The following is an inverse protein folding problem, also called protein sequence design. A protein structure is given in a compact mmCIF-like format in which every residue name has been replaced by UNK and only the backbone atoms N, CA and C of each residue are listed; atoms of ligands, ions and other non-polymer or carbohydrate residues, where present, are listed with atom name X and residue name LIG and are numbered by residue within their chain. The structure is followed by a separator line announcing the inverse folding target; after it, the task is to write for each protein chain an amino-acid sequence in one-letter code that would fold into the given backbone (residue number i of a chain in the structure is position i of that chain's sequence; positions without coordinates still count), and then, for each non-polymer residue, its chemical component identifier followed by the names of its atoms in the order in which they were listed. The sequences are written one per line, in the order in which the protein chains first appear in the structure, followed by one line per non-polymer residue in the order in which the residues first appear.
data_IF_870830940628
#
_entry.id   IF_870830940628
#
_cell.length_a   1.000
_cell.length_b   1.000
_cell.length_c   1.000
_cell.angle_alpha   90.00
_cell.angle_beta   90.00
_cell.angle_gamma   90.00
#
_symmetry.space_group_name_H-M   'P 1'
#
loop_
_entity.id
_entity.type
_entity.pdbx_description
1 polymer ?
#
# COMPACT_ATOMS: atom_id res chain seq x y z
N UNK A 1 9.37 29.26 -31.39
CA UNK A 1 10.34 28.82 -31.83
C UNK A 1 10.95 27.89 -31.11
N UNK A 2 12.12 27.09 -31.37
CA UNK A 2 13.15 25.85 -30.39
C UNK A 2 13.74 26.95 -29.76
N UNK A 3 14.37 26.33 -28.70
CA UNK A 3 15.41 27.50 -27.55
C UNK A 3 16.30 26.42 -26.99
N UNK A 4 17.75 26.49 -26.91
CA UNK A 4 18.31 25.85 -26.58
C UNK A 4 19.86 26.45 -26.02
N UNK A 5 20.35 25.39 -25.05
CA UNK A 5 21.28 26.02 -24.58
C UNK A 5 22.41 24.94 -24.62
N UNK A 6 24.17 25.53 -24.76
CA UNK A 6 25.32 24.57 -24.97
C UNK A 6 24.78 23.46 -25.78
N UNK A 7 24.48 23.90 -27.26
CA UNK A 7 24.05 22.66 -28.12
C UNK A 7 25.36 22.84 -28.75
N UNK A 8 26.49 21.63 -29.01
CA UNK A 8 27.45 20.96 -29.05
C UNK A 8 27.18 19.86 -30.39
N UNK A 9 27.52 20.14 -31.39
CA UNK A 9 27.65 19.25 -32.58
C UNK A 9 29.39 18.57 -32.89
N UNK A 10 29.41 17.98 -32.66
CA UNK A 10 30.82 17.21 -32.89
C UNK A 10 31.34 15.94 -33.83
N UNK A 11 32.17 15.31 -34.15
CA UNK A 11 32.57 14.25 -34.90
C UNK A 11 33.03 13.11 -34.18
N UNK A 12 33.09 12.97 -33.09
CA UNK A 12 33.12 12.01 -32.07
C UNK A 12 31.95 11.70 -31.30
N UNK A 13 31.55 10.80 -30.52
CA UNK A 13 30.59 10.61 -29.88
C UNK A 13 30.96 11.22 -28.28
N UNK A 14 29.77 11.77 -27.57
CA UNK A 14 28.36 11.76 -27.97
C UNK A 14 28.44 12.78 -29.41
N UNK A 15 27.89 12.50 -30.58
CA UNK A 15 27.68 13.94 -31.56
C UNK A 15 26.77 14.59 -31.35
N UNK A 16 26.09 14.51 -30.69
CA UNK A 16 25.25 15.79 -30.19
C UNK A 16 25.59 15.50 -28.41
N UNK A 17 24.88 16.90 -27.88
CA UNK A 17 25.04 17.03 -26.38
C UNK A 17 23.91 18.69 -26.60
N UNK A 18 23.23 18.77 -25.43
CA UNK A 18 22.54 20.19 -25.20
C UNK A 18 22.59 19.87 -23.41
N UNK A 19 22.46 20.94 -23.05
CA UNK A 19 22.21 21.15 -21.48
C UNK A 19 20.76 21.68 -21.35
N UNK A 20 19.75 22.53 -22.48
CA UNK A 20 18.40 22.72 -22.40
C UNK A 20 18.12 22.77 -23.85
N UNK A 21 16.91 21.72 -24.28
CA UNK A 21 16.07 22.27 -24.98
C UNK A 21 14.75 22.92 -24.61
N UNK A 22 14.18 23.40 -24.92
CA UNK A 22 12.59 24.12 -24.39
C UNK A 22 11.83 24.52 -26.23
N UNK A 23 11.29 25.32 -25.87
CA UNK A 23 9.87 25.97 -26.89
C UNK A 23 9.48 27.23 -26.31
N UNK A 24 9.59 28.41 -27.43
CA UNK A 24 8.91 29.82 -26.86
C UNK A 24 7.83 30.00 -27.89
N UNK A 25 6.52 30.94 -27.36
CA UNK A 25 5.32 31.21 -28.11
C UNK A 25 4.19 30.43 -28.00
N UNK A 26 3.08 30.38 -28.95
CA UNK A 26 2.12 29.87 -28.73
C UNK A 26 2.71 27.78 -29.90
N UNK A 27 2.10 27.03 -29.02
CA UNK A 27 1.71 25.97 -29.44
C UNK A 27 0.41 25.53 -29.69
N UNK A 28 0.79 24.61 -30.67
CA UNK A 28 -0.55 23.98 -31.13
C UNK A 28 -0.57 22.43 -32.22
N UNK A 29 -1.63 21.79 -31.96
CA UNK A 29 -1.53 20.67 -32.26
C UNK A 29 -2.76 20.71 -33.17
N UNK A 30 -2.98 20.50 -34.33
CA UNK A 30 -4.33 20.36 -35.15
C UNK A 30 -5.01 21.60 -35.07
N UNK A 31 -4.72 22.28 -34.41
CA UNK A 31 -5.61 24.17 -33.90
C UNK A 31 -6.01 23.88 -32.36
N UNK A 32 -5.78 22.58 -31.96
CA UNK A 32 -6.20 22.57 -30.14
C UNK A 32 -4.44 23.22 -29.52
N UNK A 33 -5.00 24.13 -28.50
CA UNK A 33 -3.72 24.48 -27.67
C UNK A 33 -2.95 23.31 -27.15
N UNK A 34 -1.22 23.44 -27.49
CA UNK A 34 -0.70 22.49 -27.06
C UNK A 34 0.47 23.16 -26.35
N UNK A 35 1.23 22.58 -24.92
CA UNK A 35 2.66 22.46 -24.48
C UNK A 35 3.47 21.68 -24.85
N UNK A 36 4.51 21.87 -25.00
CA UNK A 36 5.40 21.11 -24.76
C UNK A 36 6.41 21.53 -23.98
N UNK A 37 7.18 20.19 -22.98
CA UNK A 37 7.82 20.41 -21.54
C UNK A 37 8.69 19.30 -21.93
N UNK A 38 10.36 18.98 -21.43
CA UNK A 38 10.49 18.22 -20.27
C UNK A 38 11.24 18.21 -21.65
N UNK A 39 11.73 18.46 -22.31
CA UNK A 39 12.84 18.11 -23.82
C UNK A 39 13.79 17.96 -23.33
N UNK A 40 14.20 16.54 -23.83
CA UNK A 40 15.63 16.15 -23.40
C UNK A 40 16.36 15.04 -25.06
N UNK A 41 17.28 15.34 -25.16
CA UNK A 41 18.46 14.49 -25.95
C UNK A 41 19.30 13.26 -25.13
N UNK A 42 19.12 12.13 -25.83
CA UNK A 42 19.78 10.74 -25.32
C UNK A 42 20.60 10.55 -26.19
N UNK A 43 22.08 10.58 -26.04
CA UNK A 43 22.72 9.79 -27.64
C UNK A 43 23.98 9.69 -27.10
N UNK A 44 24.44 8.28 -28.01
CA UNK A 44 25.83 7.83 -28.13
C UNK A 44 26.10 7.33 -29.31
N UNK A 45 27.38 6.81 -29.36
CA UNK A 45 28.10 6.22 -30.63
C UNK A 45 26.97 5.46 -31.81
N UNK A 46 26.08 4.98 -31.46
CA UNK A 46 24.95 4.21 -32.48
C UNK A 46 23.38 4.73 -32.19
N UNK A 47 23.57 5.88 -31.49
CA UNK A 47 21.70 6.52 -31.41
C UNK A 47 21.58 8.02 -31.04
N UNK A 48 20.75 8.68 -31.28
CA UNK A 48 20.48 10.28 -30.79
C UNK A 48 18.86 9.89 -30.51
N UNK A 49 18.46 10.10 -29.31
CA UNK A 49 16.98 9.92 -29.17
C UNK A 49 16.63 11.62 -28.55
N UNK A 50 15.28 12.01 -28.92
CA UNK A 50 14.35 13.29 -28.56
C UNK A 50 12.88 12.62 -27.59
N UNK A 51 13.35 13.02 -26.72
CA UNK A 51 12.09 12.78 -25.63
C UNK A 51 11.67 14.49 -25.23
N UNK A 52 9.94 14.10 -25.12
CA UNK A 52 9.34 15.30 -24.90
C UNK A 52 7.85 14.69 -24.13
N UNK A 53 7.53 15.74 -23.26
CA UNK A 53 5.93 15.22 -23.01
C UNK A 53 5.41 16.69 -23.92
N UNK A 54 4.01 15.97 -24.17
CA UNK A 54 3.19 16.98 -24.93
C UNK A 54 1.92 16.66 -23.77
N UNK A 55 1.45 17.84 -23.89
CA UNK A 55 -0.19 18.46 -23.47
C UNK A 55 -1.08 19.04 -24.36
N UNK A 56 -2.21 18.50 -24.41
CA UNK A 56 -3.15 18.70 -25.76
C UNK A 56 -4.53 19.33 -24.42
N UNK A 57 -4.98 20.56 -24.95
CA UNK A 57 -6.40 20.91 -24.43
C UNK A 57 -7.28 20.44 -25.34
N UNK A 58 -8.27 19.40 -24.76
CA UNK A 58 -9.46 18.77 -25.71
C UNK A 58 -10.72 19.33 -25.42
N UNK A 59 -10.85 20.09 -24.18
CA UNK A 59 -12.04 21.14 -23.91
C UNK A 59 -11.46 22.47 -23.31
N UNK A 60 -12.10 23.30 -23.34
CA UNK A 60 -11.68 24.84 -22.97
C UNK A 60 -11.73 24.41 -21.14
N UNK A 61 -10.92 25.25 -20.82
CA UNK A 61 -10.99 25.06 -19.01
C UNK A 61 -10.59 23.14 -18.44
N UNK A 62 -11.31 22.52 -18.98
CA UNK A 62 -11.45 21.40 -18.67
C UNK A 62 -11.11 19.53 -19.12
N UNK A 63 -10.93 19.85 -20.26
CA UNK A 63 -10.17 18.49 -20.54
C UNK A 63 -8.51 18.55 -21.27
N UNK A 64 -7.75 18.04 -20.80
CA UNK A 64 -6.45 17.86 -21.70
C UNK A 64 -6.19 16.31 -21.32
N UNK A 65 -5.29 16.44 -22.42
CA UNK A 65 -4.56 14.86 -22.50
C UNK A 65 -3.29 15.03 -22.44
N UNK A 66 -2.08 14.40 -21.73
CA UNK A 66 -0.97 14.55 -21.43
C UNK A 66 -0.36 13.15 -22.36
N UNK A 67 0.73 13.76 -23.13
CA UNK A 67 1.72 12.29 -23.74
C UNK A 67 3.94 12.36 -23.34
N UNK A 68 4.09 11.54 -23.10
CA UNK A 68 5.30 11.00 -22.98
C UNK A 68 6.09 10.39 -24.11
N UNK A 69 6.70 11.00 -25.05
CA UNK A 69 7.08 10.39 -26.28
C UNK A 69 8.56 10.43 -26.16
N UNK A 70 9.58 9.56 -27.11
CA UNK A 70 11.00 9.40 -27.28
C UNK A 70 11.01 9.21 -28.69
N UNK A 71 11.06 9.87 -30.01
CA UNK A 71 11.50 10.00 -30.84
C UNK A 71 12.89 9.07 -31.33
N UNK A 72 13.39 8.12 -31.77
CA UNK A 72 14.37 7.42 -31.81
C UNK A 72 15.40 7.37 -32.65
N UNK A 73 16.39 7.87 -33.02
CA UNK A 73 17.67 7.96 -34.06
C UNK A 73 18.46 6.50 -33.96
N UNK A 74 19.21 6.65 -35.13
CA UNK A 74 20.15 5.56 -35.16
C UNK A 74 21.25 6.51 -35.71
N UNK A 75 22.37 6.36 -35.45
CA UNK A 75 23.45 6.71 -35.62
C UNK A 75 24.50 5.73 -36.57
N UNK A 76 24.62 5.49 -38.17
CA UNK A 76 25.18 4.69 -38.78
C UNK A 76 26.28 5.43 -39.50
N UNK A 77 27.54 4.84 -39.10
CA UNK A 77 27.98 5.35 -40.38
C UNK A 77 28.42 4.42 -41.70
N UNK A 78 28.42 4.40 -42.75
CA UNK A 78 28.06 3.78 -43.95
C UNK A 78 29.33 5.30 -44.86
N UNK A 79 30.38 4.36 -45.48
CA UNK A 79 31.29 4.68 -46.61
C UNK A 79 32.06 5.72 -46.08
N UNK A 80 32.06 5.83 -44.88
CA UNK A 80 32.95 6.96 -43.97
C UNK A 80 32.29 7.92 -42.93
N UNK A 81 31.09 8.39 -43.66
CA UNK A 81 30.28 8.95 -43.70
C UNK A 81 28.56 8.51 -42.44
N UNK A 82 28.63 9.88 -41.35
CA UNK A 82 27.59 9.38 -40.71
C UNK A 82 26.44 9.82 -41.09
N UNK A 83 25.32 8.93 -41.17
CA UNK A 83 23.91 9.17 -41.13
C UNK A 83 22.87 8.36 -40.34
N UNK A 84 21.96 9.64 -40.05
CA UNK A 84 21.36 9.72 -39.38
C UNK A 84 19.33 9.42 -39.45
N UNK A 85 19.35 7.86 -39.07
CA UNK A 85 18.06 7.15 -39.79
C UNK A 85 16.81 7.36 -38.72
N UNK A 86 15.93 7.35 -38.80
CA UNK A 86 14.57 7.58 -37.94
C UNK A 86 14.68 6.38 -37.69
N UNK A 87 14.26 5.86 -36.48
CA UNK A 87 13.98 4.47 -36.24
C UNK A 87 12.76 4.39 -35.09
N UNK A 88 11.62 4.82 -35.48
CA UNK A 88 10.52 5.24 -34.29
C UNK A 88 10.46 5.63 -33.67
N UNK A 89 9.02 5.93 -32.90
CA UNK A 89 9.25 6.59 -31.57
C UNK A 89 8.63 5.47 -30.22
N UNK A 90 8.95 5.64 -29.26
CA UNK A 90 8.36 4.70 -28.24
C UNK A 90 7.23 5.69 -27.09
N UNK A 91 6.36 5.30 -27.13
CA UNK A 91 5.27 6.33 -26.23
C UNK A 91 5.66 5.92 -24.52
N UNK A 92 6.08 6.60 -23.68
CA UNK A 92 6.21 6.20 -22.61
C UNK A 92 5.16 6.59 -21.47
N UNK A 93 4.45 7.69 -21.87
CA UNK A 93 3.06 7.98 -20.53
C UNK A 93 2.00 8.54 -21.42
N UNK A 94 0.66 8.78 -20.59
CA UNK A 94 -0.11 8.91 -21.42
C UNK A 94 -1.28 9.69 -20.17
N UNK A 95 -1.55 10.53 -19.92
CA UNK A 95 -2.36 11.37 -19.07
C UNK A 95 -3.83 11.94 -19.37
N UNK A 96 -4.72 12.04 -18.02
CA UNK A 96 -5.54 13.15 -18.09
C UNK A 96 -5.47 13.73 -17.02
N UNK A 97 -5.99 14.97 -16.79
CA UNK A 97 -5.88 16.02 -16.01
C UNK A 97 -7.07 16.75 -15.81
N UNK A 98 -7.58 16.32 -14.24
CA UNK A 98 -8.60 17.69 -14.02
C UNK A 98 -9.77 17.41 -14.83
N UNK A 99 -10.41 15.96 -15.53
CA UNK A 99 -11.16 16.04 -15.89
C UNK A 99 -12.66 15.97 -15.86
N UNK A 100 -13.63 16.93 -15.71
CA UNK A 100 -14.97 16.67 -15.05
C UNK A 100 -16.09 16.10 -16.16
N UNK A 101 -16.54 14.21 -15.26
CA UNK A 101 -17.35 13.67 -15.98
C UNK A 101 -18.56 13.72 -15.48
N UNK A 102 -19.26 14.84 -15.03
CA UNK A 102 -20.31 15.37 -14.23
C UNK A 102 -20.54 15.12 -12.94
N UNK A 103 -20.55 13.83 -12.39
CA UNK A 103 -20.42 13.29 -10.94
C UNK A 103 -19.27 13.08 -10.33
N UNK A 104 -18.15 13.05 -10.77
CA UNK A 104 -16.33 13.17 -10.84
C UNK A 104 -15.61 14.15 -11.64
N UNK A 105 -14.91 14.98 -10.79
CA UNK A 105 -13.52 15.43 -11.31
C UNK A 105 -12.59 13.93 -11.26
N UNK A 106 -11.63 14.17 -12.50
CA UNK A 106 -10.93 12.43 -12.68
C UNK A 106 -9.43 13.17 -13.19
N UNK A 107 -8.78 12.69 -12.20
CA UNK A 107 -7.08 12.34 -13.12
C UNK A 107 -6.37 11.68 -13.35
N UNK A 108 -5.79 11.25 -14.40
CA UNK A 108 -5.02 9.72 -13.99
C UNK A 108 -3.78 9.60 -15.24
N UNK A 109 -3.10 8.51 -15.08
CA UNK A 109 -2.08 8.69 -15.24
C UNK A 109 -1.55 6.77 -15.90
N UNK A 110 -1.22 6.62 -17.07
CA UNK A 110 -0.67 5.85 -17.47
C UNK A 110 0.78 5.61 -18.04
N UNK A 111 1.31 4.64 -17.32
CA UNK A 111 2.81 4.82 -18.10
C UNK A 111 3.61 3.39 -18.16
N UNK A 112 4.27 3.04 -19.48
CA UNK A 112 4.74 1.90 -20.07
C UNK A 112 6.13 2.24 -19.00
N UNK A 113 6.15 0.95 -18.13
CA UNK A 113 7.88 0.25 -18.07
C UNK A 113 8.22 -0.29 -18.67
N UNK A 114 9.76 -0.26 -19.17
CA UNK A 114 10.71 -1.36 -19.55
C UNK A 114 11.88 -1.16 -18.66
N UNK A 115 12.46 -2.35 -18.54
CA UNK A 115 13.52 -2.59 -17.07
C UNK A 115 13.09 -1.96 -15.87
N UNK A 116 12.28 -1.76 -15.55
CA UNK A 116 11.53 -1.12 -14.09
C UNK A 116 11.92 -2.07 -13.02
N UNK A 117 12.89 -1.43 -11.89
CA UNK A 117 13.35 -1.67 -10.82
C UNK A 117 12.50 -3.01 -10.32
N UNK A 118 11.23 -2.63 -10.04
CA UNK A 118 10.07 -3.62 -9.24
C UNK A 118 9.24 -4.04 -9.87
N UNK A 119 9.11 -3.57 -11.11
CA UNK A 119 8.33 -4.61 -12.49
C UNK A 119 8.60 -4.73 -13.48
N UNK A 120 9.61 -4.71 -13.96
CA UNK A 120 10.52 -4.96 -15.06
C UNK A 120 9.64 -4.45 -16.33
N UNK A 121 9.27 -5.84 -16.98
CA UNK A 121 8.46 -4.87 -18.37
C UNK A 121 7.06 -4.31 -18.07
N UNK A 122 6.49 -3.57 -18.73
CA UNK A 122 4.95 -3.09 -18.58
C UNK A 122 3.99 -2.46 -18.33
N UNK A 123 3.41 -1.88 -17.50
CA UNK A 123 2.84 -0.53 -17.29
C UNK A 123 2.02 -0.29 -15.97
N UNK A 124 2.27 0.27 -15.75
CA UNK A 124 1.50 1.34 -14.28
C UNK A 124 0.42 2.25 -14.91
N UNK A 125 -0.91 2.30 -13.94
CA UNK A 125 -2.00 2.80 -14.22
C UNK A 125 -2.64 3.93 -12.47
N UNK A 126 -2.50 5.06 -12.52
CA UNK A 126 -3.26 5.43 -11.42
C UNK A 126 -3.78 6.40 -12.09
N UNK A 127 -4.72 5.95 -11.02
CA UNK A 127 -6.39 6.78 -11.21
C UNK A 127 -6.83 7.72 -9.90
N UNK A 128 -7.00 8.93 -10.00
CA UNK A 128 -7.65 10.03 -9.09
C UNK A 128 -8.85 10.60 -9.44
N UNK A 129 -10.03 10.11 -8.87
CA UNK A 129 -11.43 10.27 -8.88
C UNK A 129 -11.71 11.48 -7.53
N UNK A 130 -12.86 12.85 -7.63
CA UNK A 130 -12.81 13.35 -6.61
C UNK A 130 -14.51 13.59 -6.97
N UNK A 131 -15.26 12.52 -6.09
CA UNK A 131 -16.55 12.33 -6.14
C UNK A 131 -17.04 13.74 -5.10
N UNK A 132 -17.59 14.36 -6.04
CA UNK A 132 -18.61 15.76 -6.44
C UNK A 132 -19.58 15.91 -4.88
N UNK A 133 -20.61 14.74 -5.17
CA UNK A 133 -21.47 14.43 -3.83
C UNK A 133 -21.11 14.05 -2.60
N UNK A 134 -20.38 13.02 -2.51
CA UNK A 134 -19.73 12.45 -1.58
C UNK A 134 -18.52 12.93 -0.95
N UNK A 135 -17.92 14.28 -1.58
CA UNK A 135 -16.74 14.96 -1.19
C UNK A 135 -15.99 14.28 -0.72
N UNK A 136 -15.03 13.15 -1.15
CA UNK A 136 -14.71 11.90 -1.21
C UNK A 136 -13.74 11.75 -2.42
N UNK A 137 -12.57 11.75 -2.22
CA UNK A 137 -11.16 11.48 -3.04
C UNK A 137 -10.91 10.00 -3.44
N UNK A 138 -11.16 9.48 -4.26
CA UNK A 138 -10.53 7.62 -4.25
C UNK A 138 -9.25 8.04 -5.40
N UNK A 139 -8.09 7.25 -4.90
CA UNK A 139 -6.93 7.11 -5.62
C UNK A 139 -7.24 5.31 -5.36
N UNK A 140 -6.86 5.03 -6.79
CA UNK A 140 -6.21 3.90 -7.28
C UNK A 140 -4.95 3.60 -8.06
N UNK A 141 -4.37 2.85 -7.73
CA UNK A 141 -2.70 2.91 -8.26
C UNK A 141 -3.14 1.12 -9.02
N UNK A 142 -2.64 0.48 -10.09
CA UNK A 142 -2.20 -1.02 -10.82
C UNK A 142 -0.85 -0.69 -11.54
N UNK A 143 -0.43 -1.94 -11.61
CA UNK A 143 0.57 -2.64 -12.12
C UNK A 143 0.29 -3.93 -12.46
N UNK A 144 0.67 -3.56 -14.22
CA UNK A 144 0.82 -5.11 -14.83
C UNK A 144 2.42 -5.28 -15.70
N UNK A 145 2.31 -6.23 -15.49
CA UNK A 145 3.88 -6.86 -15.79
C UNK A 145 4.31 -7.96 -16.45
N UNK A 146 5.72 -8.26 -17.14
CA UNK A 146 6.04 -9.92 -17.25
C UNK A 146 7.58 -9.50 -16.71
N UNK A 147 8.05 -10.41 -16.16
CA UNK A 147 9.53 -11.11 -16.48
C UNK A 147 9.38 -12.05 -17.00
N UNK A 148 9.54 -13.23 -16.46
CA UNK A 148 9.65 -15.03 -16.59
C UNK A 148 8.29 -15.31 -16.58
N UNK A 149 6.74 -14.73 -15.93
CA UNK A 149 5.93 -14.59 -15.61
C UNK A 149 4.61 -13.66 -15.82
N UNK A 150 3.55 -13.65 -15.74
CA UNK A 150 2.69 -12.55 -16.00
C UNK A 150 2.10 -12.23 -14.74
N UNK A 151 2.22 -11.17 -14.14
CA UNK A 151 1.49 -10.78 -12.90
C UNK A 151 0.79 -9.44 -13.05
N UNK A 152 -0.11 -9.14 -12.03
CA UNK A 152 -0.48 -7.69 -12.10
C UNK A 152 -1.52 -7.68 -10.84
N UNK A 153 -1.68 -6.02 -10.25
CA UNK A 153 -2.03 -5.86 -8.86
C UNK A 153 -2.70 -4.56 -9.34
N UNK A 154 -4.12 -3.93 -7.92
CA UNK A 154 -4.21 -2.65 -8.04
C UNK A 154 -4.68 -2.86 -6.44
N UNK A 155 -4.17 -1.41 -6.15
CA UNK A 155 -4.47 -0.85 -4.66
C UNK A 155 -5.38 0.34 -4.74
N UNK A 156 -6.24 0.59 -3.82
CA UNK A 156 -6.77 1.75 -3.88
C UNK A 156 -7.28 2.31 -2.47
N UNK A 157 -7.27 3.38 -1.84
CA UNK A 157 -7.57 4.29 -0.87
C UNK A 157 -8.97 4.92 -0.87
N UNK A 158 -9.80 5.21 0.04
CA UNK A 158 -10.75 6.45 -0.17
C UNK A 158 -10.93 6.93 1.73
N UNK A 159 -10.96 7.72 1.96
CA UNK A 159 -11.16 8.62 3.54
C UNK A 159 -12.79 9.08 2.98
N UNK A 160 -13.47 9.56 4.43
CA UNK A 160 -14.19 10.77 3.92
C UNK A 160 -16.08 9.64 4.21
N UNK A 161 -16.39 8.54 4.45
CA UNK A 161 -16.79 8.26 4.13
C UNK A 161 -17.51 8.41 4.93
N UNK A 162 -18.97 8.26 4.80
CA UNK A 162 -20.35 8.08 6.02
C UNK A 162 -21.03 7.05 5.62
N UNK A 163 -20.68 5.64 5.65
CA UNK A 163 -21.87 4.68 5.73
C UNK A 163 -21.94 3.86 6.85
N UNK A 164 -23.10 4.13 7.16
CA UNK A 164 -23.99 3.43 8.52
C UNK A 164 -24.56 1.97 8.16
N UNK A 165 -23.79 1.12 9.01
CA UNK A 165 -23.97 -0.48 9.07
C UNK A 165 -24.08 -0.53 11.06
N UNK A 166 -25.41 0.09 10.71
CA UNK A 166 -26.45 -0.25 12.22
C UNK A 166 -25.34 0.32 13.01
N UNK A 167 -24.66 -0.22 14.00
CA UNK A 167 -23.96 0.72 15.01
C UNK A 167 -22.34 0.73 14.58
N UNK A 168 -22.18 0.47 13.87
CA UNK A 168 -20.97 0.50 13.08
C UNK A 168 -21.01 1.50 12.04
N UNK A 169 -20.21 2.66 11.67
CA UNK A 169 -19.72 3.62 10.43
C UNK A 169 -18.68 3.88 10.29
N UNK A 170 -18.64 3.24 9.31
CA UNK A 170 -17.54 2.91 8.11
C UNK A 170 -16.90 4.33 7.29
N UNK A 171 -15.44 5.03 7.74
CA UNK A 171 -15.13 5.86 7.22
C UNK A 171 -14.39 6.25 6.32
N UNK A 172 -13.56 4.73 6.21
CA UNK A 172 -12.73 4.77 4.71
C UNK A 172 -12.26 3.03 4.63
N UNK A 173 -12.12 2.97 3.30
CA UNK A 173 -11.75 1.73 3.06
C UNK A 173 -10.00 2.20 2.33
N UNK A 174 -9.31 0.77 2.35
CA UNK A 174 -8.33 0.75 1.87
C UNK A 174 -8.09 -0.61 1.69
N UNK A 175 -7.12 -1.27 0.02
CA UNK A 175 -7.15 -2.43 0.10
C UNK A 175 -6.81 -2.72 -1.70
N UNK A 176 -6.57 -4.04 -2.44
CA UNK A 176 -6.28 -4.23 -3.80
C UNK A 176 -6.31 -5.64 -3.63
N UNK A 177 -6.17 -6.22 -4.97
CA UNK A 177 -6.43 -7.43 -5.43
C UNK A 177 -5.11 -7.91 -6.30
N UNK A 178 -4.27 -8.64 -6.43
CA UNK A 178 -3.42 -9.35 -7.00
C UNK A 178 -3.75 -10.50 -7.83
N UNK A 179 -2.60 -10.77 -8.75
CA UNK A 179 -2.29 -11.70 -9.71
C UNK A 179 -0.54 -12.21 -9.44
N UNK A 180 -0.29 -13.14 -8.58
CA UNK A 180 1.16 -13.62 -8.41
C UNK A 180 2.21 -12.11 -7.89
N UNK A 181 1.47 -11.59 -7.06
CA UNK A 181 2.00 -10.55 -6.78
C UNK A 181 2.04 -10.90 -4.64
N UNK A 182 2.67 -10.34 -4.44
CA UNK A 182 2.50 -10.21 -2.71
C UNK A 182 2.60 -8.37 -2.45
N UNK A 183 2.12 -8.11 -1.37
CA UNK A 183 2.39 -6.57 -0.53
C UNK A 183 4.03 -7.02 -0.14
N UNK A 184 4.64 -5.68 -0.30
CA UNK A 184 5.67 -5.40 0.43
C UNK A 184 5.99 -4.60 1.42
N UNK A 185 6.01 -5.13 2.71
CA UNK A 185 5.60 -4.15 4.00
C UNK A 185 7.12 -3.52 3.90
N UNK A 186 8.30 -3.39 4.09
CA UNK A 186 8.80 -2.34 4.22
C UNK A 186 9.27 -1.29 3.16
N UNK A 187 9.28 -1.56 1.84
CA UNK A 187 8.76 -0.93 1.00
C UNK A 187 7.81 -0.02 0.97
N UNK A 188 6.49 -0.80 1.59
CA UNK A 188 5.20 0.14 1.55
C UNK A 188 5.36 1.20 2.39
N UNK A 189 6.20 0.77 3.64
CA UNK A 189 6.20 2.04 5.03
C UNK A 189 7.76 3.02 4.24
N UNK A 190 8.08 2.63 3.37
CA UNK A 190 9.39 3.90 2.28
C UNK A 190 8.75 4.94 2.07
N UNK A 191 9.31 6.30 2.81
CA UNK A 191 8.76 7.45 2.53
C UNK A 191 8.37 7.49 1.08
N UNK A 192 9.28 7.09 0.01
CA UNK A 192 9.46 7.52 -1.44
C UNK A 192 7.90 6.49 -2.33
N UNK A 193 7.25 5.65 -1.29
CA UNK A 193 6.10 5.11 -1.83
C UNK A 193 5.16 5.55 -1.26
N UNK A 194 5.09 7.20 -0.22
CA UNK A 194 3.96 7.31 0.37
C UNK A 194 2.29 7.38 0.00
N UNK A 195 2.40 7.77 -1.18
CA UNK A 195 1.24 8.02 -2.35
C UNK A 195 0.58 6.43 -2.76
N UNK A 196 1.42 5.29 -2.32
CA UNK A 196 1.23 4.25 -2.82
C UNK A 196 0.62 3.48 -1.48
N UNK A 197 -0.98 2.49 -1.77
CA UNK A 197 -1.23 2.00 -0.18
C UNK A 197 -0.63 0.66 0.10
N UNK A 198 0.07 0.02 -0.76
CA UNK A 198 0.54 -1.29 -1.16
C UNK A 198 1.69 -0.91 -1.94
N UNK A 199 3.16 -1.29 -1.78
CA UNK A 199 3.91 -1.70 -2.83
C UNK A 199 4.04 -3.13 -2.86
N UNK A 200 3.48 -3.51 -4.48
CA UNK A 200 3.50 -4.73 -4.57
C UNK A 200 5.23 -5.47 -4.73
N UNK A 201 5.08 -6.55 -4.68
CA UNK A 201 6.40 -7.55 -5.57
C UNK A 201 5.78 -8.82 -6.27
N UNK A 202 6.29 -9.18 -7.22
CA UNK A 202 6.06 -9.76 -8.22
C UNK A 202 6.57 -11.25 -7.02
N UNK A 203 5.26 -12.10 -7.47
CA UNK A 203 6.09 -13.80 -6.97
C UNK A 203 4.61 -15.04 -7.29
N UNK A 204 5.61 -15.83 -8.15
CA UNK A 204 5.01 -16.88 -8.92
C UNK A 204 4.59 -17.80 -8.03
N UNK A 205 4.51 -18.13 -6.34
CA UNK A 205 4.03 -19.10 -5.47
C UNK A 205 2.59 -18.20 -4.99
N UNK A 206 2.45 -17.65 -5.62
CA UNK A 206 1.15 -16.96 -5.06
C UNK A 206 -0.12 -17.08 -6.42
N UNK A 207 -1.19 -17.06 -6.81
CA UNK A 207 -2.13 -17.16 -7.50
C UNK A 207 -2.96 -15.96 -7.47
N UNK A 208 -3.91 -16.07 -6.75
CA UNK A 208 -4.28 -14.48 -6.67
C UNK A 208 -4.74 -14.29 -5.04
N UNK A 209 -4.75 -13.20 -4.73
CA UNK A 209 -4.40 -12.20 -3.28
C UNK A 209 -5.28 -11.23 -3.44
N UNK A 210 -6.18 -10.66 -1.99
CA UNK A 210 -7.35 -9.87 -1.99
C UNK A 210 -6.58 -9.44 -0.22
N UNK A 211 -6.35 -8.27 -0.39
CA UNK A 211 -6.25 -7.68 0.95
C UNK A 211 -7.31 -6.35 0.78
N UNK A 212 -8.34 -6.31 2.27
CA UNK A 212 -9.20 -5.05 2.28
C UNK A 212 -9.11 -5.12 3.39
N UNK A 213 -9.44 -3.39 3.43
CA UNK A 213 -9.63 -2.57 5.23
C UNK A 213 -10.10 -1.42 5.39
N UNK A 214 -10.62 -1.50 6.43
CA UNK A 214 -11.88 -0.60 6.57
C UNK A 214 -10.88 -0.05 8.00
N UNK A 215 -11.73 1.00 8.61
CA UNK A 215 -11.46 2.07 9.64
C UNK A 215 -13.25 2.61 9.81
N UNK A 216 -13.17 2.76 11.40
CA UNK A 216 -14.59 3.64 11.37
C UNK A 216 -14.90 3.54 12.88
N UNK A 217 -16.13 4.11 13.53
CA UNK A 217 -16.22 4.18 14.49
C UNK A 217 -17.71 3.44 15.02
N UNK A 218 -17.74 2.97 16.67
CA UNK A 218 -19.60 2.84 16.99
C UNK A 218 -19.57 3.45 18.10
N UNK A 219 -21.15 4.13 17.42
CA UNK A 219 -21.54 5.05 18.40
C UNK A 219 -20.39 6.81 18.04
N UNK A 220 -19.43 6.94 18.40
CA UNK A 220 -18.63 7.49 17.77
C UNK A 220 -16.90 7.51 18.07
N UNK A 221 -16.39 7.85 17.64
CA UNK A 221 -15.08 7.58 17.07
C UNK A 221 -14.36 7.87 18.36
N UNK A 222 -15.00 8.36 19.79
CA UNK A 222 -14.30 8.78 21.24
C UNK A 222 -14.66 7.43 21.80
N UNK A 223 -15.96 7.19 21.65
CA UNK A 223 -16.60 5.74 22.19
C UNK A 223 -15.73 4.70 21.87
N UNK A 224 -15.99 4.10 20.57
CA UNK A 224 -15.18 2.96 19.72
C UNK A 224 -14.57 3.15 18.73
N UNK A 225 -13.33 3.43 18.61
CA UNK A 225 -12.72 3.78 16.82
C UNK A 225 -12.63 1.71 16.83
N UNK A 226 -12.81 1.55 15.32
CA UNK A 226 -11.93 0.48 15.20
C UNK A 226 -11.60 0.30 13.73
N UNK A 227 -10.33 -0.48 13.59
CA UNK A 227 -9.65 -0.64 12.27
C UNK A 227 -9.84 -2.53 11.91
N UNK A 228 -10.32 -3.19 10.76
CA UNK A 228 -10.45 -4.27 10.25
C UNK A 228 -9.92 -4.79 9.46
N UNK A 229 -8.80 -5.51 9.25
CA UNK A 229 -8.67 -6.22 7.43
C UNK A 229 -8.80 -7.63 7.25
N UNK A 230 -9.09 -8.08 5.63
CA UNK A 230 -9.10 -9.36 5.69
C UNK A 230 -8.14 -9.61 4.39
N UNK A 231 -7.45 -10.92 4.79
CA UNK A 231 -6.66 -11.04 3.72
C UNK A 231 -6.92 -12.59 2.93
N UNK A 232 -7.05 -12.46 1.66
CA UNK A 232 -7.21 -13.96 1.28
C UNK A 232 -5.67 -14.38 -0.02
N UNK A 233 -5.58 -15.29 0.57
CA UNK A 233 -4.67 -15.65 -0.83
C UNK A 233 -5.06 -17.48 -1.63
N UNK A 234 -4.74 -17.65 -3.29
CA UNK A 234 -4.91 -18.89 -3.46
C UNK A 234 -3.20 -19.25 -3.75
N UNK A 235 -3.31 -20.78 -3.91
CA UNK A 235 -1.82 -21.26 -4.45
C UNK A 235 -1.97 -20.82 -6.21
N UNK A 236 -1.03 -20.53 -6.62
CA UNK A 236 -0.94 -20.83 -8.31
C UNK A 236 -1.58 -21.25 -8.61
N UNK A 237 -1.96 -22.84 -8.69
CA UNK A 237 -3.05 -23.67 -9.62
C UNK A 237 -4.79 -23.55 -9.46
N UNK A 238 -5.01 -22.79 -8.62
CA UNK A 238 -5.75 -22.53 -7.65
C UNK A 238 -5.89 -22.88 -5.98
N UNK A 239 -7.13 -23.01 -5.48
CA UNK A 239 -7.68 -23.53 -4.56
C UNK A 239 -6.95 -22.75 -3.47
N UNK A 240 -7.47 -22.50 -2.13
CA UNK A 240 -7.43 -21.32 -1.34
C UNK A 240 -5.62 -22.18 -0.38
N UNK A 241 -5.42 -21.25 -0.19
CA UNK A 241 -3.89 -20.84 -0.03
C UNK A 241 -4.47 -20.66 1.70
N UNK A 242 -4.93 -19.49 1.94
CA UNK A 242 -5.04 -18.55 3.22
C UNK A 242 -6.18 -17.86 3.19
N UNK A 243 -7.21 -17.64 4.50
CA UNK A 243 -7.89 -16.74 4.53
C UNK A 243 -7.74 -16.15 6.15
N UNK A 244 -7.47 -15.02 6.26
CA UNK A 244 -7.34 -14.18 7.31
C UNK A 244 -7.95 -12.92 7.52
N UNK A 245 -8.22 -12.61 9.09
CA UNK A 245 -8.59 -10.92 9.51
C UNK A 245 -7.87 -10.19 10.89
N UNK A 246 -7.83 -9.24 10.14
CA UNK A 246 -7.10 -8.56 11.85
C UNK A 246 -7.98 -7.68 12.21
N UNK A 247 -7.69 -7.23 13.19
CA UNK A 247 -8.72 -5.80 14.17
C UNK A 247 -8.14 -5.64 15.39
N UNK A 248 -8.26 -4.30 15.54
CA UNK A 248 -8.16 -3.37 16.24
C UNK A 248 -8.83 -2.36 16.61
N UNK A 249 -9.03 -2.37 18.14
CA UNK A 249 -10.23 -1.80 18.49
C UNK A 249 -9.64 -0.92 19.78
N UNK A 250 -10.18 0.60 19.79
CA UNK A 250 -10.08 1.42 21.00
C UNK A 250 -11.32 1.52 21.96
N UNK A 251 -11.40 1.90 22.30
CA UNK A 251 -12.84 2.02 23.76
C UNK A 251 -12.26 3.24 24.27
N UNK A 252 -12.98 4.52 24.59
CA UNK A 252 -12.43 5.67 25.30
C UNK A 252 -11.36 6.47 24.45
N UNK A 253 -11.04 6.18 23.06
CA UNK A 253 -10.56 6.57 22.84
C UNK A 253 -10.52 6.91 21.07
N UNK A 254 -10.14 7.77 20.49
CA UNK A 254 -9.79 8.21 18.76
C UNK A 254 -8.66 6.95 18.14
N UNK A 255 -8.26 6.58 16.88
CA UNK A 255 -7.10 6.29 16.63
C UNK A 255 -6.28 7.18 16.58
N UNK A 256 -6.33 8.02 16.27
CA UNK A 256 -5.32 9.26 16.67
C UNK A 256 -4.01 8.90 17.91
N UNK A 257 -4.79 8.25 18.95
CA UNK A 257 -3.74 7.56 19.93
C UNK A 257 -3.17 6.51 19.45
N UNK A 258 -3.26 6.02 18.71
CA UNK A 258 -2.32 4.85 18.04
C UNK A 258 -1.62 5.35 16.80
N UNK A 259 -1.84 6.61 16.36
CA UNK A 259 -1.57 7.40 15.11
C UNK A 259 -1.45 8.39 15.30
N UNK A 260 -0.23 8.80 15.96
CA UNK A 260 0.38 10.29 15.65
C UNK A 260 0.36 11.30 14.17
N UNK A 261 -0.20 12.48 14.00
CA UNK A 261 -0.05 12.67 12.83
C UNK A 261 -1.10 13.03 11.96
N UNK A 262 -1.17 12.96 10.77
CA UNK A 262 -1.88 12.87 9.31
C UNK A 262 -2.98 11.46 9.97
N UNK A 263 -4.21 11.79 10.34
CA UNK A 263 -5.30 10.44 10.21
C UNK A 263 -5.14 9.35 9.35
N UNK A 264 -5.01 9.70 8.07
CA UNK A 264 -5.19 8.96 7.04
C UNK A 264 -3.80 8.72 6.64
N UNK A 265 -2.64 9.03 7.06
CA UNK A 265 -1.59 8.31 6.15
C UNK A 265 -1.05 7.24 7.43
N UNK A 266 -0.95 7.42 8.79
CA UNK A 266 -1.01 6.28 9.30
C UNK A 266 -2.12 5.41 9.70
N UNK A 267 -3.46 5.57 9.38
CA UNK A 267 -3.93 4.40 9.07
C UNK A 267 -3.69 3.46 7.70
N UNK A 268 -3.37 4.46 6.72
CA UNK A 268 -2.41 3.26 5.48
C UNK A 268 -1.69 2.97 6.00
N UNK A 269 -0.89 3.26 7.28
CA UNK A 269 0.79 2.55 7.59
C UNK A 269 0.15 1.68 8.30
N UNK A 270 -0.84 1.78 9.17
CA UNK A 270 -1.11 0.37 9.79
C UNK A 270 -1.47 -0.75 8.96
N UNK A 271 -2.82 -0.07 8.08
CA UNK A 271 -2.84 -1.31 6.93
C UNK A 271 -1.68 -2.03 6.09
N UNK A 272 -0.69 -1.29 5.89
CA UNK A 272 0.72 -2.23 5.92
C UNK A 272 1.01 -2.86 6.56
N UNK A 273 0.95 -2.39 7.82
CA UNK A 273 1.71 -3.12 8.82
C UNK A 273 1.45 -4.75 8.77
N UNK A 274 -0.73 -4.52 8.66
CA UNK A 274 -1.17 -5.15 9.05
C UNK A 274 -1.36 -6.45 7.86
N UNK A 275 -0.58 -5.99 6.24
CA UNK A 275 -1.07 -7.05 5.52
C UNK A 275 0.70 -7.40 4.56
N UNK A 276 1.63 -7.11 5.25
CA UNK A 276 2.70 -7.51 4.62
C UNK A 276 3.13 -8.51 5.85
N UNK A 277 2.72 -8.99 6.62
CA UNK A 277 3.22 -10.09 7.56
C UNK A 277 3.20 -11.30 7.34
N UNK A 278 3.84 -12.07 6.52
CA UNK A 278 3.49 -13.41 6.02
C UNK A 278 4.46 -14.56 6.87
N UNK A 279 5.06 -14.08 7.56
CA UNK A 279 6.46 -14.66 8.50
C UNK A 279 5.86 -15.80 9.04
N UNK A 280 4.58 -15.52 9.63
CA UNK A 280 4.09 -16.72 10.72
C UNK A 280 4.02 -18.18 9.75
N UNK A 281 2.72 -18.06 8.33
CA UNK A 281 2.83 -18.73 7.69
C UNK A 281 3.89 -19.54 6.80
N UNK A 282 5.28 -19.14 6.58
CA UNK A 282 6.34 -19.59 6.43
C UNK A 282 7.04 -20.23 7.25
N UNK A 283 6.84 -19.68 8.69
CA UNK A 283 7.42 -20.61 10.31
C UNK A 283 6.67 -21.42 10.38
N UNK A 284 5.07 -21.48 10.66
CA UNK A 284 3.94 -22.76 10.48
C UNK A 284 4.41 -23.85 9.09
N UNK A 285 4.85 -23.48 7.94
CA UNK A 285 5.17 -24.74 7.04
C UNK A 285 6.55 -25.34 7.64
N UNK A 286 7.12 -24.45 7.97
CA UNK A 286 8.98 -25.25 7.99
C UNK A 286 8.86 -25.96 9.10
N UNK A 287 8.33 -25.37 10.48
CA UNK A 287 7.95 -26.37 11.72
C UNK A 287 7.15 -27.76 11.68
N UNK A 288 7.85 -29.04 11.69
CA UNK A 288 6.93 -30.35 12.14
C UNK A 288 7.10 -30.22 13.45
N UNK A 289 7.44 -29.30 14.03
CA UNK A 289 7.94 -29.41 15.98
C UNK A 289 7.10 -28.07 16.49
N UNK A 290 6.19 -27.87 16.48
CA UNK A 290 5.10 -26.67 17.29
C UNK A 290 5.33 -26.97 18.43
N UNK A 291 6.26 -27.34 19.15
CA UNK A 291 6.34 -28.08 20.65
C UNK A 291 7.11 -26.94 21.83
N UNK A 292 6.32 -25.36 21.48
CA UNK A 292 6.47 -24.98 22.89
C UNK A 292 5.84 -23.46 22.66
N UNK A 293 4.76 -23.64 22.30
CA UNK A 293 3.30 -22.21 22.31
C UNK A 293 2.99 -21.69 23.33
N UNK A 294 4.85 -20.56 24.52
CA UNK A 294 4.13 -20.35 25.72
C UNK A 294 5.10 -18.98 25.06
N UNK A 295 4.70 -18.62 23.72
CA UNK A 295 5.83 -17.34 23.53
C UNK A 295 4.65 -16.19 22.50
N UNK A 296 4.24 -15.46 23.67
CA UNK A 296 3.90 -14.40 22.97
C UNK A 296 4.22 -13.12 22.05
N UNK A 297 5.59 -13.56 22.33
CA UNK A 297 6.39 -12.32 21.70
C UNK A 297 6.96 -12.42 20.24
N UNK A 298 6.06 -13.88 19.84
CA UNK A 298 6.15 -14.65 18.04
C UNK A 298 4.90 -13.36 17.28
N UNK A 299 3.42 -13.25 18.14
CA UNK A 299 2.21 -12.37 17.72
C UNK A 299 3.16 -11.11 17.57
N UNK A 300 3.66 -10.28 18.93
CA UNK A 300 4.29 -9.30 19.04
C UNK A 300 5.05 -8.99 18.21
N UNK A 301 5.88 -9.52 17.72
CA UNK A 301 6.92 -9.36 16.54
C UNK A 301 6.36 -9.23 15.04
N UNK A 302 5.32 -9.98 14.84
CA UNK A 302 4.48 -9.68 13.62
C UNK A 302 3.88 -8.47 13.64
N UNK A 303 2.74 -8.11 14.68
CA UNK A 303 1.93 -7.20 15.16
C UNK A 303 2.15 -6.45 15.94
N UNK A 304 3.26 -5.74 15.97
CA UNK A 304 3.90 -4.76 16.88
C UNK A 304 2.70 -3.85 17.80
N UNK A 305 2.70 -4.67 19.39
CA UNK A 305 1.64 -3.43 19.60
C UNK A 305 2.29 -2.04 19.83
N UNK A 306 1.60 -1.09 19.78
CA UNK A 306 1.70 0.01 19.92
C UNK A 306 1.53 -0.07 21.52
N UNK A 307 3.16 0.61 22.52
CA UNK A 307 3.48 0.04 23.82
C UNK A 307 2.68 1.69 24.59
N UNK A 308 1.99 1.43 25.34
CA UNK A 308 1.06 1.87 26.17
C UNK A 308 0.00 2.93 25.37
N UNK A 309 -1.53 2.61 25.03
CA UNK A 309 -2.11 3.39 24.87
C UNK A 309 -2.96 4.23 26.19
N UNK A 310 -2.74 4.96 26.72
CA UNK A 310 -3.31 5.87 27.75
C UNK A 310 -4.37 6.21 27.54
N UNK A 311 -5.21 6.28 28.68
CA UNK A 311 -6.99 6.71 28.83
C UNK A 311 -7.60 5.93 27.66
N UNK A 312 -7.21 4.45 27.66
CA UNK A 312 -8.09 3.88 26.57
C UNK A 312 -7.94 2.40 27.01
N UNK A 313 -9.26 1.70 26.29
CA UNK A 313 -9.27 0.29 26.13
C UNK A 313 -8.46 -0.25 24.87
N UNK A 314 -7.25 -0.95 24.61
CA UNK A 314 -6.87 -1.33 22.93
C UNK A 314 -6.92 -2.67 23.52
N UNK A 315 -7.27 -2.91 22.18
CA UNK A 315 -7.81 -4.51 21.75
C UNK A 315 -7.25 -4.98 20.33
N UNK A 316 -6.71 -6.09 20.14
CA UNK A 316 -5.98 -6.23 19.14
C UNK A 316 -6.14 -7.85 18.94
N UNK A 317 -6.70 -8.36 17.51
CA UNK A 317 -6.95 -9.23 16.97
C UNK A 317 -6.27 -10.04 15.71
N UNK A 318 -5.40 -11.19 15.84
CA UNK A 318 -5.60 -11.81 14.22
C UNK A 318 -6.25 -12.91 14.68
N UNK A 319 -6.66 -13.50 13.29
CA UNK A 319 -6.63 -14.78 13.10
C UNK A 319 -6.18 -15.62 11.31
N UNK A 320 -6.10 -16.62 11.21
CA UNK A 320 -6.02 -17.21 10.04
C UNK A 320 -6.00 -18.67 10.01
N UNK A 321 -6.78 -18.79 8.88
CA UNK A 321 -6.72 -20.35 8.18
C UNK A 321 -5.97 -20.48 7.50
N UNK A 322 -4.66 -21.79 7.30
CA UNK A 322 -4.06 -22.21 6.50
C UNK A 322 -4.95 -23.18 5.91
N UNK A 323 -5.20 -23.30 4.29
CA UNK A 323 -6.13 -24.45 3.81
C UNK A 323 -5.18 -25.72 3.67
N UNK A 324 -3.63 -25.54 3.01
CA UNK A 324 -2.67 -26.19 2.80
C UNK A 324 -2.34 -26.71 3.87
N UNK A 325 -2.06 -26.93 5.18
CA UNK A 325 -1.93 -27.26 6.04
C UNK A 325 -2.92 -27.59 7.27
N UNK A 326 -4.40 -27.26 7.06
CA UNK A 326 -5.29 -27.76 7.95
C UNK A 326 -5.20 -26.83 8.96
N UNK A 327 -4.80 -25.95 9.24
CA UNK A 327 -4.28 -24.94 10.45
C UNK A 327 -5.10 -23.86 10.59
N UNK A 328 -5.80 -23.53 12.00
CA UNK A 328 -6.45 -22.27 12.15
C UNK A 328 -5.39 -22.08 13.53
N UNK A 329 -4.91 -20.80 13.07
CA UNK A 329 -4.35 -19.87 14.21
C UNK A 329 -5.32 -18.73 14.58
N UNK A 330 -5.47 -18.07 16.02
CA UNK A 330 -5.98 -16.57 16.60
C UNK A 330 -5.08 -16.30 17.77
N UNK A 331 -4.94 -15.25 17.45
CA UNK A 331 -4.76 -14.14 19.11
C UNK A 331 -5.40 -13.16 19.60
N UNK A 332 -5.24 -12.99 20.44
CA UNK A 332 -6.46 -11.77 21.31
C UNK A 332 -5.42 -11.07 22.11
N UNK A 333 -5.25 -9.73 21.94
CA UNK A 333 -4.51 -8.92 23.33
C UNK A 333 -5.24 -8.13 23.14
N UNK A 334 -5.35 -7.81 24.93
CA UNK A 334 -6.64 -6.39 25.51
C UNK A 334 -5.23 -5.72 26.42
N UNK A 335 -5.56 -4.51 26.66
CA UNK A 335 -4.40 -3.50 27.15
C UNK A 335 -5.82 -2.83 27.68
N UNK A 336 -5.62 -2.64 29.23
CA UNK A 336 -6.34 -1.40 29.77
C UNK A 336 -5.80 -0.47 30.33
N UNK A 337 -5.42 0.70 30.18
CA UNK A 337 -4.97 1.84 30.72
C UNK A 337 -5.95 3.50 31.46
N UNK A 338 -6.88 3.62 31.68
CA UNK A 338 -8.05 4.08 32.10
C UNK A 338 -7.65 4.83 33.11
N UNK A 339 -7.92 6.00 32.92
CA UNK A 339 -7.64 7.58 34.47
C UNK A 339 -6.21 7.15 35.07
N UNK A 340 -5.30 7.59 34.26
CA UNK A 340 -3.51 7.47 33.86
C UNK A 340 -3.17 6.18 35.16
N UNK A 341 -4.02 4.85 34.66
CA UNK A 341 -3.47 3.87 35.77
C UNK A 341 -4.46 3.27 36.68
N UNK A 342 -5.34 4.54 36.83
CA UNK A 342 -6.12 4.03 37.79
C UNK A 342 -6.77 2.49 38.20
N UNK A 343 -7.85 2.60 36.99
CA UNK A 343 -8.12 0.80 36.48
C UNK A 343 -6.65 0.53 35.04
N UNK A 344 -6.06 -0.27 35.26
CA UNK A 344 -4.95 -0.73 34.60
C UNK A 344 -4.78 -2.38 34.07
N UNK A 345 -4.68 -2.80 33.26
CA UNK A 345 -4.13 -4.79 33.28
C UNK A 345 -3.02 -5.10 34.34
N UNK A 346 -2.77 -6.19 34.70
CA UNK A 346 -1.37 -6.64 35.42
C UNK A 346 -0.36 -7.08 34.66
N UNK A 347 -0.50 -6.71 33.99
CA UNK A 347 0.32 -7.54 32.31
C UNK A 347 1.37 -6.27 32.03
N UNK A 348 2.43 -7.00 31.48
CA UNK A 348 3.27 -5.74 30.65
C UNK A 348 2.71 -4.52 30.15
N UNK A 349 3.22 -3.36 30.22
CA UNK A 349 2.90 -2.19 29.60
C UNK A 349 0.87 -2.01 30.07
N UNK A 350 0.78 -2.68 30.98
CA UNK A 350 -1.30 -2.39 30.81
C UNK A 350 -1.98 -3.56 30.69
N UNK A 351 -1.13 -4.55 29.90
CA UNK A 351 -1.92 -5.34 29.31
C UNK A 351 -3.07 -6.67 30.38
N UNK A 352 -4.06 -6.25 29.93
CA UNK A 352 -4.91 -6.90 30.88
C UNK A 352 -5.60 -8.40 30.61
N UNK A 353 -5.29 -8.85 29.53
CA UNK A 353 -5.49 -9.82 28.92
C UNK A 353 -4.89 -10.31 27.97
N UNK A 354 -4.74 -11.89 27.43
CA UNK A 354 -4.46 -12.04 25.82
C UNK A 354 -5.43 -13.97 26.11
N UNK A 355 -5.45 -14.06 25.02
CA UNK A 355 -5.70 -15.29 24.39
C UNK A 355 -5.01 -15.97 23.65
N UNK A 356 -4.70 -16.70 23.00
CA UNK A 356 -4.33 -17.98 21.83
C UNK A 356 -5.27 -19.24 21.73
N UNK A 357 -6.50 -19.46 20.38
CA UNK A 357 -6.39 -20.45 20.04
C UNK A 357 -5.81 -21.46 18.65
N UNK A 358 -5.08 -22.18 18.92
CA UNK A 358 -4.97 -23.07 17.99
C UNK A 358 -5.29 -24.73 17.60
N UNK A 359 -5.32 -24.49 16.64
CA UNK A 359 -6.01 -25.94 15.98
C UNK A 359 -5.46 -26.51 14.87
N UNK A 360 -4.85 -27.30 14.90
CA UNK A 360 -4.19 -28.53 13.50
C UNK A 360 -4.44 -29.81 13.69
N UNK A 361 -4.38 -30.48 12.43
CA UNK A 361 -4.50 -32.11 12.57
C UNK A 361 -4.00 -32.87 13.46
N UNK A 362 -3.04 -32.28 14.09
CA UNK A 362 -2.35 -33.26 15.44
C UNK A 362 -2.56 -32.68 16.81
N UNK A 363 -2.89 -31.52 16.51
CA UNK A 363 -2.75 -30.70 17.62
C UNK A 363 -3.90 -29.69 18.14
N UNK A 364 -4.36 -29.32 19.34
CA UNK A 364 -5.41 -28.11 19.26
C UNK A 364 -4.80 -27.91 20.99
N UNK A 365 -4.73 -26.46 21.06
CA UNK A 365 -5.15 -25.71 22.49
C UNK A 365 -5.43 -24.60 22.48
N UNK A 366 -6.16 -23.99 23.40
CA UNK A 366 -6.60 -22.77 23.73
C UNK A 366 -6.27 -22.37 25.13
N UNK A 367 -5.38 -20.82 25.10
CA UNK A 367 -5.00 -20.07 26.30
C UNK A 367 -5.65 -18.82 26.68
N UNK A 368 -5.60 -18.45 27.62
CA UNK A 368 -6.46 -17.37 28.08
C UNK A 368 -5.50 -16.66 28.84
N UNK A 369 -4.41 -16.28 28.98
CA UNK A 369 -3.03 -16.34 30.36
C UNK A 369 -2.61 -17.78 30.66
N UNK A 370 -1.66 -17.70 31.75
CA UNK A 370 -0.78 -18.75 32.18
C UNK A 370 -0.67 -18.35 33.75
N UNK A 371 -0.48 -19.11 34.40
CA UNK A 371 -0.09 -19.30 35.86
C UNK A 371 1.06 -18.19 35.95
N UNK A 372 2.09 -18.12 34.84
CA UNK A 372 3.15 -17.07 35.29
C UNK A 372 2.77 -15.26 34.39
N UNK A 373 1.63 -15.64 33.52
CA UNK A 373 1.38 -14.36 32.61
C UNK A 373 0.06 -14.89 32.20
N UNK A 374 -0.96 -14.08 33.79
CA UNK A 374 -2.28 -14.57 33.91
C UNK A 374 -3.07 -12.82 33.34
N UNK A 375 -4.24 -12.83 32.72
CA UNK A 375 -5.17 -12.03 32.65
C UNK A 375 -5.32 -11.41 33.90
N UNK A 376 -5.97 -10.03 33.81
CA UNK A 376 -6.02 -9.62 35.05
C UNK A 376 -6.51 -8.18 34.74
N UNK A 377 -7.08 -7.57 36.11
CA UNK A 377 -6.80 -5.87 35.93
C UNK A 377 -6.25 -5.63 37.73
N UNK A 378 -5.93 -4.68 37.48
CA UNK A 378 -5.43 -3.62 39.14
C UNK A 378 -6.42 -2.34 39.36
N UNK A 379 -7.13 -2.01 40.54
CA UNK A 379 -7.66 -0.93 40.50
C UNK A 379 -7.54 -0.30 41.39
N UNK A 380 -7.13 1.03 41.21
CA UNK A 380 -6.07 2.12 42.27
C UNK A 380 -7.21 2.56 43.74
N UNK A 381 -7.03 2.44 44.36
CA UNK A 381 -7.88 3.48 45.85
C UNK A 381 -7.05 4.14 46.32
N UNK A 382 -6.77 5.67 45.75
CA UNK A 382 -5.40 6.67 46.71
C UNK A 382 -3.99 5.58 46.75
N UNK A 383 -4.02 5.40 47.80
CA UNK A 383 -2.46 4.49 48.10
C UNK A 383 -2.62 2.98 47.95
N UNK A 384 -3.65 2.83 47.80
CA UNK A 384 -3.56 1.16 47.75
C UNK A 384 -4.09 0.31 46.24
N UNK A 385 -4.09 -0.94 45.82
CA UNK A 385 -4.72 -1.09 44.95
C UNK A 385 -5.50 -2.51 44.99
N UNK A 386 -6.23 -2.75 44.32
CA UNK A 386 -6.79 -4.20 44.73
C UNK A 386 -6.60 -4.72 42.95
N UNK A 387 -5.91 -6.08 43.31
CA UNK A 387 -5.82 -6.98 41.99
C UNK A 387 -6.42 -8.10 41.57
N UNK A 388 -7.30 -8.44 40.63
CA UNK A 388 -7.47 -9.85 40.54
C UNK A 388 -6.87 -10.63 39.17
N UNK A 389 -6.60 -11.54 39.27
CA UNK A 389 -6.06 -12.66 38.05
C UNK A 389 -6.67 -13.96 37.99
N UNK A 390 -6.56 -14.34 36.84
CA UNK A 390 -7.48 -15.69 36.56
C UNK A 390 -6.32 -16.10 34.82
N UNK A 391 -6.75 -17.34 34.68
CA UNK A 391 -6.16 -18.13 33.40
C UNK A 391 -6.87 -19.20 33.52
N UNK A 392 -6.55 -19.75 31.98
CA UNK A 392 -7.80 -20.98 31.51
C UNK A 392 -6.58 -21.27 29.88
N UNK A 393 -6.13 -22.89 30.61
CA UNK A 393 -5.32 -23.30 29.45
C UNK A 393 -5.48 -24.86 29.16
#
# INVERSE_FOLDING_TARGET
GVVFQNLTLQTKAPYITAQYFGVQGEQKLVGFPASIKNIFVEADNGYANLGFEITVGLQEERFSASGGMKINGLIVNENNRQRWKYDGFNLTKLGLKNVDIGVAIVSGEFQIMRNDPLYGDGFTAHLNAKLKELKVEVNVNAAYGFSTFRYWGFEGSVDGLKIQASALTITGFTGGAFYRMIPDRDMSLNPAYKDKALVLKPDNTVGLALRAGIYGSVASKNAISIMAGFNMSTNPNGGLANVGFIGEALVMADLSKLIPGDPLAGVKDKFKEMTGNNKFLNELKDNTHVNSFLDTQVVDEQYPVTKDVKGAIYAKLAMNYDFNNSVFHASLDVFVNIANGIIAGIGPNGRAGWAVVHIAPSEWYMHIGTPTDMIGLKVGFGSFSLQSGSYFM
#
